data_IF_517724502430
#
_entry.id   IF_517724502430
#
_cell.length_a   1.000
_cell.length_b   1.000
_cell.length_c   1.000
_cell.angle_alpha   90.00
_cell.angle_beta   90.00
_cell.angle_gamma   90.00
#
_symmetry.space_group_name_H-M   'P 1'
#
loop_
_entity.id
_entity.type
_entity.pdbx_description
1 polymer ?
#
# COMPACT_ATOMS: atom_id res chain seq x y z
N UNK A 1 9.88 -3.31 -5.99
CA UNK A 1 10.68 -2.47 -5.12
C UNK A 1 10.39 -1.21 -5.16
N UNK A 2 10.72 -0.69 -3.68
CA UNK A 2 9.79 1.03 -3.84
C UNK A 2 11.20 1.82 -4.17
N UNK A 3 10.94 3.11 -4.65
CA UNK A 3 11.81 3.91 -4.50
C UNK A 3 11.54 5.45 -3.83
N UNK A 4 12.99 5.82 -3.48
CA UNK A 4 13.01 7.40 -2.91
C UNK A 4 13.69 8.09 -3.60
N UNK A 5 12.68 8.78 -4.08
CA UNK A 5 13.11 9.98 -4.98
C UNK A 5 12.95 11.65 -3.96
N UNK A 6 14.37 12.26 -4.09
CA UNK A 6 14.79 13.40 -3.90
C UNK A 6 14.86 14.06 -4.56
N UNK A 7 14.06 15.58 -4.14
CA UNK A 7 13.70 16.45 -5.15
C UNK A 7 14.38 18.31 -4.78
N UNK A 8 14.33 18.95 -5.30
CA UNK A 8 14.72 20.54 -4.57
C UNK A 8 13.59 21.42 -5.69
N UNK A 9 12.82 21.97 -4.57
CA UNK A 9 11.83 23.08 -5.05
C UNK A 9 12.94 24.59 -5.14
N UNK A 10 13.16 24.88 -6.49
CA UNK A 10 13.93 26.14 -6.77
C UNK A 10 12.65 27.26 -6.04
N UNK A 11 11.37 27.62 -6.26
CA UNK A 11 10.58 28.07 -5.44
C UNK A 11 10.63 28.59 -3.50
N UNK A 12 10.47 27.49 -3.24
CA UNK A 12 10.50 27.80 -1.62
C UNK A 12 12.51 27.61 -1.37
N UNK A 13 12.69 27.23 -1.67
CA UNK A 13 14.53 26.64 -1.42
C UNK A 13 14.49 25.48 -0.71
N UNK A 14 13.74 24.48 -0.72
CA UNK A 14 13.64 23.01 0.31
C UNK A 14 13.43 22.00 -0.45
N UNK A 15 14.44 20.98 0.34
CA UNK A 15 14.60 19.49 -0.21
C UNK A 15 13.46 18.61 0.22
N UNK A 16 12.99 17.63 -0.87
CA UNK A 16 11.31 17.21 -0.74
C UNK A 16 12.48 15.57 -0.83
N UNK A 17 11.64 14.63 0.10
CA UNK A 17 11.62 13.01 -0.50
C UNK A 17 10.35 12.47 -0.55
N UNK A 18 10.51 11.67 -1.33
CA UNK A 18 9.00 11.20 -1.88
C UNK A 18 9.30 9.41 -2.05
N UNK A 19 8.15 8.88 -1.61
CA UNK A 19 8.11 7.17 -1.83
C UNK A 19 7.28 6.68 -3.05
N UNK A 20 7.62 6.25 -3.65
CA UNK A 20 7.04 5.24 -4.85
C UNK A 20 7.24 3.73 -5.28
N UNK A 21 6.32 3.02 -5.01
CA UNK A 21 6.22 1.69 -5.72
C UNK A 21 5.93 0.68 -4.76
N UNK A 22 6.50 -0.70 -4.75
CA UNK A 22 6.47 -1.52 -3.67
C UNK A 22 7.12 -1.29 -2.77
N UNK A 23 6.44 -1.42 -1.45
CA UNK A 23 7.74 -1.07 -0.15
C UNK A 23 7.36 -3.05 0.33
N UNK A 24 8.39 -3.21 0.86
CA UNK A 24 8.05 -4.57 2.05
C UNK A 24 7.58 -4.66 3.13
N UNK A 25 6.53 -2.97 3.60
CA UNK A 25 5.76 -3.11 4.78
C UNK A 25 4.76 -3.90 3.78
N UNK A 26 4.41 -3.78 2.86
CA UNK A 26 2.80 -4.45 1.94
C UNK A 26 2.91 -5.76 1.52
N UNK A 27 3.97 -6.47 1.93
CA UNK A 27 3.66 -7.92 1.31
C UNK A 27 3.14 -8.82 2.05
N UNK A 28 2.66 -8.59 3.26
CA UNK A 28 2.22 -9.11 3.64
C UNK A 28 0.16 -8.91 2.97
N UNK A 29 -0.30 -7.69 2.62
CA UNK A 29 -1.06 -7.48 2.06
C UNK A 29 -1.26 -8.06 0.71
N UNK A 30 -0.32 -8.34 -0.20
CA UNK A 30 0.19 -9.18 -1.46
C UNK A 30 -0.62 -10.55 -1.19
N UNK A 31 0.41 -10.87 -0.24
CA UNK A 31 0.33 -11.84 -0.29
C UNK A 31 -1.06 -12.55 0.23
N UNK A 32 -2.07 -11.38 1.27
CA UNK A 32 -3.15 -12.08 1.69
C UNK A 32 -4.02 -12.20 0.00
N UNK A 33 -3.89 -11.15 -0.90
CA UNK A 33 -4.85 -10.85 -1.99
C UNK A 33 -4.64 -12.20 -2.88
N UNK A 34 -3.25 -12.37 -2.62
CA UNK A 34 -2.94 -13.57 -3.49
C UNK A 34 -3.42 -14.82 -3.56
N UNK A 35 -3.39 -15.28 -2.17
CA UNK A 35 -4.10 -16.07 -1.71
C UNK A 35 -5.89 -16.42 -1.60
N UNK A 36 -6.23 -14.72 -1.62
CA UNK A 36 -7.74 -14.74 -1.42
C UNK A 36 -7.74 -15.26 -2.79
N UNK A 37 -6.92 -14.70 -4.23
CA UNK A 37 -7.32 -14.92 -5.57
C UNK A 37 -7.18 -16.36 -5.55
N UNK A 38 -6.48 -17.17 -5.07
CA UNK A 38 -6.20 -18.79 -5.60
C UNK A 38 -7.57 -19.44 -5.02
N UNK A 39 -7.69 -19.27 -3.70
CA UNK A 39 -8.25 -20.05 -2.95
C UNK A 39 -10.08 -19.78 -2.72
N UNK A 40 -10.35 -18.65 -3.14
CA UNK A 40 -11.53 -18.18 -2.87
C UNK A 40 -12.24 -18.76 -2.28
N UNK A 41 -11.90 -18.94 -1.41
CA UNK A 41 -12.42 -18.98 0.40
C UNK A 41 -12.37 -17.55 1.19
N UNK A 42 -13.21 -17.35 2.26
CA UNK A 42 -13.72 -16.37 2.70
C UNK A 42 -12.59 -15.79 3.59
N UNK A 43 -11.10 -15.44 3.36
CA UNK A 43 -10.33 -15.25 4.48
C UNK A 43 -10.21 -14.00 5.09
N UNK A 44 -11.29 -13.46 5.29
CA UNK A 44 -11.99 -12.53 6.01
C UNK A 44 -12.59 -12.87 7.32
N UNK A 45 -12.96 -13.89 7.43
CA UNK A 45 -13.35 -14.63 8.63
C UNK A 45 -12.03 -15.58 9.32
N UNK A 46 -11.83 -14.89 10.39
CA UNK A 46 -10.72 -15.24 11.51
C UNK A 46 -10.56 -16.66 11.48
N UNK A 47 -11.29 -17.39 11.30
CA UNK A 47 -11.02 -19.20 11.84
C UNK A 47 -10.85 -19.82 10.62
N UNK A 48 -11.46 -18.69 9.14
CA UNK A 48 -11.08 -19.85 7.78
C UNK A 48 -9.78 -19.38 7.37
N UNK A 49 -9.30 -17.68 8.15
CA UNK A 49 -8.04 -17.40 7.75
C UNK A 49 -6.81 -18.22 8.29
N UNK A 50 -6.90 -18.35 9.72
CA UNK A 50 -5.96 -19.38 11.33
C UNK A 50 -5.75 -20.92 10.07
N UNK A 51 -6.98 -21.28 9.80
CA UNK A 51 -7.36 -22.90 9.26
C UNK A 51 -6.16 -22.55 7.72
N UNK A 52 -6.17 -21.65 7.26
CA UNK A 52 -5.48 -21.76 5.87
C UNK A 52 -4.54 -21.10 6.12
N UNK A 53 -3.95 -20.03 6.26
CA UNK A 53 -2.53 -19.70 6.88
C UNK A 53 -2.01 -20.68 7.30
N UNK A 54 -2.25 -21.37 8.57
CA UNK A 54 -1.26 -21.91 9.37
C UNK A 54 -0.65 -23.35 9.00
N UNK A 55 -1.16 -23.75 8.20
CA UNK A 55 -0.74 -24.58 7.05
C UNK A 55 0.80 -24.06 6.57
N UNK A 56 0.47 -23.09 5.64
CA UNK A 56 0.94 -22.53 4.30
C UNK A 56 2.41 -22.24 5.22
N UNK A 57 2.01 -21.50 6.53
CA UNK A 57 3.31 -21.26 7.31
C UNK A 57 4.10 -22.28 7.51
N UNK A 58 3.41 -23.50 8.08
CA UNK A 58 4.36 -24.48 8.92
C UNK A 58 5.02 -24.78 7.29
N UNK A 59 4.37 -25.00 6.29
CA UNK A 59 5.50 -25.37 5.03
C UNK A 59 6.66 -24.80 4.73
N UNK A 60 6.33 -23.55 4.41
CA UNK A 60 6.97 -22.51 3.32
C UNK A 60 8.23 -21.33 4.80
N UNK A 61 8.25 -21.58 5.94
CA UNK A 61 8.35 -20.78 6.82
C UNK A 61 9.47 -21.42 7.79
N UNK A 62 10.62 -21.62 7.61
CA UNK A 62 10.90 -22.61 8.51
C UNK A 62 11.64 -21.94 10.46
N UNK A 63 11.73 -20.52 10.59
CA UNK A 63 11.36 -19.98 11.66
C UNK A 63 9.78 -19.87 12.67
N UNK A 64 8.72 -20.48 11.50
CA UNK A 64 7.60 -20.76 12.15
C UNK A 64 7.15 -21.56 13.42
N UNK A 65 8.03 -22.28 12.09
CA UNK A 65 7.40 -24.35 12.80
C UNK A 65 8.40 -24.50 14.16
N UNK A 66 9.21 -23.49 14.55
CA UNK A 66 10.18 -23.39 15.93
C UNK A 66 9.47 -22.89 16.87
N UNK A 67 8.68 -22.61 16.64
CA UNK A 67 7.64 -21.43 17.64
C UNK A 67 6.77 -21.95 17.94
N UNK A 68 6.26 -22.18 19.69
CA UNK A 68 5.55 -22.97 20.17
C UNK A 68 3.70 -22.63 19.23
N UNK A 69 2.83 -23.25 19.85
CA UNK A 69 1.35 -23.39 19.04
C UNK A 69 1.22 -22.23 19.52
N UNK A 70 1.31 -21.28 20.84
CA UNK A 70 0.70 -20.26 21.39
C UNK A 70 1.78 -19.36 20.73
N UNK A 71 2.38 -18.73 20.47
CA UNK A 71 2.89 -18.16 19.93
C UNK A 71 2.89 -17.64 18.52
N UNK A 72 2.81 -19.21 17.39
CA UNK A 72 2.17 -19.44 15.93
C UNK A 72 0.94 -18.76 16.25
N UNK A 73 0.16 -19.35 16.84
CA UNK A 73 -1.50 -18.67 16.37
C UNK A 73 -1.58 -16.61 17.06
N UNK A 74 -0.43 -16.60 17.64
CA UNK A 74 -0.55 -14.77 18.31
C UNK A 74 -0.09 -14.33 17.27
N UNK A 75 1.00 -15.23 16.00
CA UNK A 75 1.72 -13.81 15.39
C UNK A 75 0.90 -14.26 13.55
N UNK A 76 -0.51 -15.31 13.66
CA UNK A 76 -1.37 -15.37 12.72
C UNK A 76 -2.25 -14.33 13.24
N UNK A 77 -2.72 -14.12 14.61
CA UNK A 77 -3.56 -13.07 15.10
C UNK A 77 -3.24 -11.58 15.16
N UNK A 78 -1.64 -11.33 14.97
CA UNK A 78 -1.45 -10.01 14.50
C UNK A 78 -1.57 -9.79 13.27
N UNK A 79 -1.19 -10.97 12.46
CA UNK A 79 -1.47 -10.44 11.06
C UNK A 79 -2.74 -10.42 10.37
N UNK A 80 -3.65 -11.68 10.74
CA UNK A 80 -5.32 -11.03 10.44
C UNK A 80 -5.60 -9.55 11.27
N UNK A 81 -5.09 -9.25 12.15
CA UNK A 81 -5.15 -7.81 12.72
C UNK A 81 -5.22 -6.96 11.96
N UNK A 82 -3.99 -6.73 11.31
CA UNK A 82 -3.00 -6.01 10.38
C UNK A 82 -3.92 -6.07 8.73
N UNK A 83 -4.19 -7.19 8.55
CA UNK A 83 -4.81 -7.43 7.45
C UNK A 83 -6.63 -6.29 7.53
N UNK A 84 -7.91 -6.94 8.41
CA UNK A 84 -8.28 -6.17 8.56
C UNK A 84 -8.24 -4.37 9.20
N UNK A 85 -7.14 -4.27 9.54
CA UNK A 85 -6.81 -2.55 10.12
C UNK A 85 -6.30 -1.98 8.26
N UNK A 86 -5.78 -2.46 7.58
CA UNK A 86 -5.46 -1.77 6.09
C UNK A 86 -6.64 -1.63 5.11
N UNK A 87 -7.77 -2.55 4.94
CA UNK A 87 -8.74 -2.81 3.85
C UNK A 87 -9.95 -1.36 4.90
N UNK A 88 -10.63 -0.84 4.17
CA UNK A 88 -11.81 -0.33 4.25
C UNK A 88 -12.77 -1.15 4.56
N UNK A 89 -13.95 -1.38 5.31
CA UNK A 89 -14.63 -1.75 4.96
C UNK A 89 -15.85 -2.04 3.87
N UNK A 90 -15.52 -1.15 3.16
CA UNK A 90 -16.21 -1.01 1.44
C UNK A 90 -15.28 -1.80 0.84
N UNK A 91 -14.19 -1.58 1.04
CA UNK A 91 -13.49 -2.63 0.24
C UNK A 91 -13.70 -4.03 0.81
N UNK A 92 -13.66 -4.60 2.36
CA UNK A 92 -13.42 -6.00 1.94
C UNK A 92 -14.88 -6.31 1.52
N UNK A 93 -16.16 -5.63 2.04
CA UNK A 93 -17.29 -6.00 1.12
C UNK A 93 -16.99 -6.35 -0.46
N UNK A 94 -16.91 -5.29 -1.27
CA UNK A 94 -16.53 -5.54 -2.51
C UNK A 94 -15.14 -6.92 -2.62
N UNK A 95 -14.31 -7.46 -2.20
CA UNK A 95 -13.72 -8.33 -2.07
C UNK A 95 -14.41 -9.56 -2.07
N UNK A 96 -15.31 -9.46 -1.07
CA UNK A 96 -16.36 -10.77 -0.67
C UNK A 96 -16.60 -11.08 -1.60
N UNK A 97 -17.41 -9.95 -2.52
CA UNK A 97 -18.87 -9.77 -3.71
C UNK A 97 -18.23 -10.25 -5.01
N UNK A 98 -17.18 -10.49 -5.11
CA UNK A 98 -16.49 -10.29 -6.66
C UNK A 98 -15.41 -11.63 -6.80
N UNK A 99 -15.34 -12.33 -7.56
CA UNK A 99 -13.70 -12.79 -7.89
C UNK A 99 -12.86 -11.98 -8.27
N UNK A 100 -11.51 -11.96 -7.37
CA UNK A 100 -10.42 -11.21 -7.53
C UNK A 100 -9.63 -11.80 -9.05
N UNK A 101 -9.18 -11.07 -9.83
CA UNK A 101 -8.85 -11.11 -10.87
C UNK A 101 -7.20 -11.05 -10.98
N UNK A 102 -7.07 -9.87 -10.34
CA UNK A 102 -5.43 -9.21 -10.53
C UNK A 102 -5.81 -8.32 -9.18
N UNK A 103 -4.52 -7.56 -8.82
CA UNK A 103 -4.32 -6.69 -7.82
C UNK A 103 -3.04 -6.14 -8.19
N UNK A 104 -2.64 -4.40 -7.49
CA UNK A 104 -1.74 -4.05 -7.75
C UNK A 104 -1.74 -3.05 -5.81
N UNK A 105 -0.76 -3.13 -5.53
CA UNK A 105 -0.44 -2.53 -4.06
C UNK A 105 1.03 -2.27 -4.10
N UNK A 106 1.02 -0.58 -4.20
CA UNK A 106 2.41 0.33 -4.51
C UNK A 106 2.15 1.76 -3.07
N UNK A 107 2.80 1.95 -2.74
CA UNK A 107 3.25 3.08 -1.89
C UNK A 107 3.16 3.98 -3.23
N UNK A 108 2.08 5.42 -2.56
CA UNK A 108 2.38 6.40 -3.51
C UNK A 108 2.55 7.73 -2.78
N UNK A 109 3.46 9.13 -2.85
CA UNK A 109 3.32 9.84 -1.92
C UNK A 109 2.14 11.21 -2.46
N UNK A 110 1.69 11.66 -1.41
CA UNK A 110 0.03 12.40 -1.07
C UNK A 110 0.20 14.04 -0.61
N UNK A 111 -0.05 15.03 -0.83
CA UNK A 111 -0.06 16.16 0.09
C UNK A 111 -1.43 15.92 0.82
N UNK A 112 -1.83 16.55 1.74
CA UNK A 112 -2.54 16.79 2.38
C UNK A 112 -2.84 18.36 2.49
N UNK A 113 -4.30 18.81 1.76
CA UNK A 113 -4.68 20.25 1.33
C UNK A 113 -5.20 20.64 2.26
N UNK A 114 -5.34 20.58 3.04
CA UNK A 114 -6.30 21.36 4.01
C UNK A 114 -5.12 22.30 4.95
N UNK A 115 -3.73 21.82 4.91
CA UNK A 115 -2.86 22.41 5.38
C UNK A 115 -2.40 23.48 4.69
N UNK A 116 -2.11 24.63 5.92
CA UNK A 116 -1.78 25.67 5.21
C UNK A 116 -0.41 25.22 5.15
N UNK A 117 0.08 26.27 3.57
CA UNK A 117 1.44 25.94 2.72
C UNK A 117 2.77 25.78 3.40
N UNK A 118 2.67 26.50 4.58
CA UNK A 118 3.79 25.99 5.78
C UNK A 118 3.46 24.83 6.62
N UNK A 119 2.61 23.98 6.41
CA UNK A 119 2.43 22.94 7.32
C UNK A 119 2.36 22.20 6.34
N UNK A 120 2.46 21.85 4.97
CA UNK A 120 1.52 21.14 4.08
C UNK A 120 3.03 20.18 4.08
N UNK A 121 3.19 18.51 4.34
CA UNK A 121 4.46 17.68 3.99
C UNK A 121 3.68 16.37 2.94
N UNK A 122 4.77 15.89 2.42
CA UNK A 122 4.37 14.86 1.43
C UNK A 122 4.15 13.61 2.33
N UNK A 123 2.86 12.31 2.17
CA UNK A 123 2.69 11.86 3.22
C UNK A 123 2.67 10.29 2.16
N UNK A 124 3.38 9.15 2.48
CA UNK A 124 3.12 8.00 1.63
C UNK A 124 2.23 6.89 2.24
N UNK A 125 1.21 6.75 1.11
CA UNK A 125 0.17 6.23 1.64
C UNK A 125 0.26 4.66 0.48
N UNK A 126 -0.70 3.80 0.72
CA UNK A 126 -0.61 2.66 -0.18
C UNK A 126 -1.92 2.80 -0.81
N UNK A 127 -1.59 2.73 -2.41
CA UNK A 127 -2.41 2.84 -3.47
C UNK A 127 -2.78 0.80 -3.73
N UNK A 128 -4.12 0.66 -3.57
CA UNK A 128 -4.24 -0.72 -4.11
C UNK A 128 -5.19 -0.22 -5.68
N UNK A 129 -5.06 -1.37 -6.22
CA UNK A 129 -5.75 -1.62 -7.33
C UNK A 129 -6.43 -3.21 -7.81
N UNK A 130 -7.68 -3.05 -7.85
CA UNK A 130 -8.23 -4.37 -7.86
C UNK A 130 -8.80 -4.30 -8.99
N UNK A 131 -8.34 -5.87 -9.98
CA UNK A 131 -9.62 -6.08 -10.91
C UNK A 131 -10.26 -7.31 -10.71
N UNK A 132 -11.69 -7.24 -10.91
CA UNK A 132 -12.70 -8.31 -11.02
C UNK A 132 -13.14 -9.17 -11.96
N UNK A 133 -13.22 -10.38 -12.34
CA UNK A 133 -13.70 -10.84 -13.14
C UNK A 133 -14.75 -10.67 -14.02
N UNK A 134 -15.82 -9.71 -13.36
CA UNK A 134 -16.45 -8.62 -14.20
C UNK A 134 -16.32 -7.73 -15.23
N UNK A 135 -14.60 -7.86 -14.78
CA UNK A 135 -13.47 -6.25 -15.78
C UNK A 135 -13.77 -4.98 -15.13
N UNK A 136 -14.50 -5.26 -13.46
CA UNK A 136 -15.13 -3.86 -13.27
C UNK A 136 -13.41 -3.70 -12.52
N UNK A 137 -13.14 -2.52 -12.45
CA UNK A 137 -11.43 -2.09 -11.41
C UNK A 137 -11.81 -1.16 -10.09
N UNK A 138 -11.42 -1.71 -9.05
CA UNK A 138 -11.40 -0.32 -8.31
C UNK A 138 -9.85 0.08 -7.72
N UNK A 139 -10.17 1.22 -7.93
CA UNK A 139 -8.86 2.03 -7.13
C UNK A 139 -9.14 3.01 -5.93
N UNK A 140 -8.05 2.74 -5.03
CA UNK A 140 -8.55 3.40 -3.93
C UNK A 140 -8.06 4.70 -3.71
N UNK A 141 -9.11 5.41 -2.95
CA UNK A 141 -8.61 6.66 -3.04
C UNK A 141 -8.55 7.34 -2.06
N UNK A 142 -7.68 8.46 -1.87
CA UNK A 142 -7.83 8.57 -0.57
C UNK A 142 -9.03 10.53 -0.51
N UNK A 143 -9.24 10.69 0.69
CA UNK A 143 -10.15 11.56 0.79
C UNK A 143 -9.76 12.80 -0.42
N UNK A 144 -11.08 14.24 -0.77
CA UNK A 144 -10.87 15.25 -1.40
C UNK A 144 -9.79 16.22 -1.04
N UNK A 145 -9.46 16.06 0.05
CA UNK A 145 -8.49 17.05 0.39
C UNK A 145 -6.85 16.11 0.69
N UNK A 146 -6.74 15.78 -0.56
CA UNK A 146 -5.68 15.18 -0.83
C UNK A 146 -5.11 15.28 -2.49
N UNK A 147 -3.65 16.08 -2.69
CA UNK A 147 -3.42 16.01 -3.94
C UNK A 147 -2.53 14.99 -3.85
N UNK A 148 -2.68 14.00 -5.26
CA UNK A 148 -1.65 12.93 -5.35
C UNK A 148 -0.24 13.75 -6.02
N UNK A 149 0.80 13.53 -5.59
CA UNK A 149 2.00 13.90 -6.14
C UNK A 149 2.38 13.63 -8.26
N UNK A 150 2.25 15.00 -8.67
CA UNK A 150 2.34 14.61 -10.48
C UNK A 150 3.67 15.02 -10.69
N UNK A 151 4.10 13.84 -11.42
CA UNK A 151 5.36 14.51 -12.06
C UNK A 151 5.24 14.89 -13.77
N UNK A 152 6.73 15.61 -14.39
CA UNK A 152 6.26 16.12 -15.49
C UNK A 152 6.42 14.17 -16.53
N UNK A 153 6.54 14.24 -17.83
CA UNK A 153 6.39 13.46 -18.56
C UNK A 153 7.73 12.71 -18.70
N UNK A 154 9.07 13.69 -18.49
CA UNK A 154 10.57 13.32 -18.73
C UNK A 154 11.21 13.15 -17.10
N UNK A 155 9.70 13.31 -16.24
CA UNK A 155 10.01 13.25 -14.70
C UNK A 155 11.14 13.64 -13.77
N UNK A 156 11.33 14.97 -14.36
CA UNK A 156 12.75 16.40 -14.21
C UNK A 156 12.00 16.64 -12.84
N UNK A 157 10.51 16.79 -12.94
CA UNK A 157 9.79 17.81 -12.00
C UNK A 157 8.39 17.16 -11.21
N UNK A 158 8.53 17.20 -9.74
CA UNK A 158 7.65 16.83 -9.18
C UNK A 158 6.73 17.92 -8.52
N UNK A 159 5.48 17.42 -8.06
CA UNK A 159 4.56 18.61 -7.10
C UNK A 159 5.45 18.80 -5.69
N UNK A 160 5.67 20.11 -5.91
CA UNK A 160 6.12 20.92 -4.54
C UNK A 160 4.69 20.96 -3.75
N UNK A 161 4.52 20.52 -2.32
CA UNK A 161 4.08 20.16 -1.14
C UNK A 161 3.79 21.93 -0.73
N UNK A 162 4.40 22.76 -1.00
CA UNK A 162 4.13 24.61 -0.64
C UNK A 162 3.43 24.59 -1.47
N UNK A 163 3.39 24.70 -2.87
CA UNK A 163 3.32 25.20 -3.76
C UNK A 163 1.94 24.49 -4.64
N UNK A 164 2.19 23.56 -4.42
CA UNK A 164 1.22 22.28 -4.93
C UNK A 164 1.02 22.58 -6.98
N UNK A 165 2.92 22.86 -7.59
CA UNK A 165 2.86 23.28 -8.64
C UNK A 165 4.26 22.18 -9.01
N UNK A 166 4.59 22.14 -10.36
CA UNK A 166 5.53 21.18 -10.85
C UNK A 166 7.00 21.51 -10.66
N UNK A 167 7.40 22.15 -9.86
CA UNK A 167 8.57 22.88 -9.16
C UNK A 167 9.65 22.17 -8.54
N UNK A 168 9.46 21.09 -7.60
CA UNK A 168 10.33 20.54 -7.42
C UNK A 168 11.30 19.40 -7.98
N UNK A 169 12.63 19.88 -8.66
CA UNK A 169 13.29 19.40 -9.61
C UNK A 169 14.18 18.11 -9.02
N UNK A 170 14.18 17.30 -9.53
CA UNK A 170 14.55 15.86 -9.67
C UNK A 170 15.91 16.23 -9.45
N UNK A 171 16.53 15.56 -7.98
CA UNK A 171 18.17 15.08 -7.79
C UNK A 171 18.49 14.13 -8.02
N UNK A 172 17.74 12.64 -7.34
CA UNK A 172 18.03 11.58 -6.97
C UNK A 172 16.97 10.45 -6.91
N UNK A 173 17.28 9.25 -7.10
CA UNK A 173 16.92 8.16 -6.86
C UNK A 173 17.23 7.04 -6.07
N UNK A 174 16.65 6.41 -5.45
CA UNK A 174 17.31 5.09 -4.73
C UNK A 174 16.58 3.79 -4.38
N UNK A 175 17.01 3.10 -4.92
CA UNK A 175 16.09 1.72 -4.52
C UNK A 175 15.93 1.55 -3.01
N UNK A 176 14.60 1.21 -2.68
CA UNK A 176 14.23 0.68 -1.08
C UNK A 176 13.12 -0.53 -1.22
#
# INVERSE_FOLDING_TARGET
>A
MASKVTAHCAKCNINYTYLFGESDQLILFNIFLDEYKKSQIELFDKEKFINYFKPIFLENIQEFKEFSEEKQLELLNDNYAKILNFFFPEEIELIKKNIVMNHNIEVFPIINTNLTETERSIISVPIMKIKFLTGEEYVRQYSNNVAYVQFTPDQQFLTCPVHLDLTAQFISEEKV
#
